data_IF_526196713262
#
_entry.id   IF_526196713262
#
_cell.length_a   1.000
_cell.length_b   1.000
_cell.length_c   1.000
_cell.angle_alpha   90.00
_cell.angle_beta   90.00
_cell.angle_gamma   90.00
#
_symmetry.space_group_name_H-M   'P 1'
#
loop_
_entity.id
_entity.type
_entity.pdbx_description
1 polymer ?
#
# COMPACT_ATOMS: atom_id res chain seq x y z
N UNK A 1 5.21 -18.57 -0.80
CA UNK A 1 5.14 -16.54 -0.47
C UNK A 1 6.36 -15.77 -1.55
N UNK A 2 5.91 -14.69 -1.93
CA UNK A 2 6.72 -14.22 -2.60
C UNK A 2 8.04 -13.71 -2.09
N UNK A 3 9.35 -13.26 -2.65
CA UNK A 3 10.36 -12.94 -1.79
C UNK A 3 10.29 -11.00 -1.89
N UNK A 4 10.54 -10.68 -0.69
CA UNK A 4 10.06 -9.39 -0.97
C UNK A 4 11.59 -8.63 -0.20
N UNK A 5 12.18 -9.11 -0.62
CA UNK A 5 13.66 -8.64 -0.47
C UNK A 5 13.86 -7.25 -1.21
N UNK A 6 13.65 -7.51 -2.34
CA UNK A 6 13.92 -6.30 -3.76
C UNK A 6 12.22 -5.49 -3.50
N UNK A 7 11.89 -4.71 -2.86
CA UNK A 7 10.64 -4.24 -2.70
C UNK A 7 10.85 -2.94 -2.04
N UNK A 8 10.82 -2.03 -2.94
CA UNK A 8 10.99 -0.49 -2.16
C UNK A 8 9.81 -0.37 -1.19
N UNK A 9 10.06 -0.04 0.01
CA UNK A 9 9.09 0.60 0.81
C UNK A 9 8.35 2.44 0.75
N UNK A 10 7.25 1.90 0.70
CA UNK A 10 7.10 3.86 0.89
C UNK A 10 5.97 3.60 1.90
N UNK A 11 6.41 4.17 3.16
CA UNK A 11 5.53 4.60 4.54
C UNK A 11 4.48 5.87 4.17
N UNK A 12 3.21 5.72 4.91
CA UNK A 12 2.18 6.49 4.56
C UNK A 12 1.33 6.40 5.43
N UNK A 13 0.79 7.09 5.86
CA UNK A 13 -0.42 7.47 6.82
C UNK A 13 -1.77 7.94 6.52
N UNK A 14 -3.05 6.96 6.81
CA UNK A 14 -4.69 7.13 6.51
C UNK A 14 -5.29 6.93 7.65
N UNK A 15 -5.94 8.48 7.96
CA UNK A 15 -6.89 8.42 9.52
C UNK A 15 -5.86 7.86 10.50
N UNK A 16 -4.99 8.19 10.68
CA UNK A 16 -4.22 7.80 12.08
C UNK A 16 -3.65 6.58 12.59
N UNK A 17 -3.78 5.63 10.61
CA UNK A 17 -3.23 4.03 10.67
C UNK A 17 -2.33 4.57 9.53
N UNK A 18 -0.87 3.64 10.37
CA UNK A 18 -0.05 3.20 9.41
C UNK A 18 0.07 2.09 8.82
N UNK A 19 0.58 2.35 7.04
CA UNK A 19 0.53 1.65 5.88
C UNK A 19 1.98 1.76 5.45
N UNK A 20 2.50 0.51 5.00
CA UNK A 20 3.52 0.69 3.81
C UNK A 20 2.68 0.17 2.83
N UNK A 21 2.99 0.89 1.84
CA UNK A 21 3.33 0.31 0.45
C UNK A 21 4.17 -0.19 -0.23
N UNK A 22 4.31 -1.35 -0.23
CA UNK A 22 5.91 -2.08 -1.27
C UNK A 22 5.68 -2.22 -2.63
N UNK A 23 6.59 -1.67 -3.38
CA UNK A 23 6.32 -1.89 -4.88
C UNK A 23 7.87 -2.80 -5.20
N UNK A 24 7.59 -3.85 -6.06
CA UNK A 24 8.42 -4.44 -6.76
C UNK A 24 9.67 -3.54 -7.45
N UNK A 25 10.87 -3.88 -7.03
CA UNK A 25 11.97 -2.33 -7.60
C UNK A 25 12.04 -2.89 -9.23
N UNK A 26 11.76 -4.04 -9.99
CA UNK A 26 12.29 -4.77 -11.10
C UNK A 26 10.87 -4.43 -11.84
N UNK A 27 9.65 -4.18 -11.69
CA UNK A 27 8.63 -3.95 -11.86
C UNK A 27 8.50 -2.37 -12.00
N UNK A 28 7.94 -2.29 -13.51
CA UNK A 28 7.30 -1.41 -14.38
C UNK A 28 7.06 -0.46 -13.71
N UNK A 29 6.12 -0.88 -12.86
CA UNK A 29 5.45 0.22 -11.26
C UNK A 29 6.26 1.14 -10.74
N UNK A 30 7.55 0.58 -10.26
CA UNK A 30 8.43 1.43 -9.79
C UNK A 30 8.96 2.40 -10.45
N UNK A 31 9.69 1.89 -11.60
CA UNK A 31 9.65 2.77 -12.40
C UNK A 31 9.37 4.02 -12.80
N UNK A 32 7.65 4.36 -12.83
CA UNK A 32 6.58 4.89 -12.43
C UNK A 32 6.93 6.15 -11.48
N UNK A 33 6.13 4.91 -10.31
CA UNK A 33 6.11 5.88 -8.87
C UNK A 33 7.48 6.76 -8.50
N UNK A 34 9.12 6.26 -8.78
CA UNK A 34 10.11 6.61 -8.57
C UNK A 34 10.04 7.75 -9.28
N UNK A 35 9.80 8.42 -10.20
CA UNK A 35 9.56 9.56 -10.98
C UNK A 35 8.19 10.53 -11.00
N UNK A 36 7.97 10.56 -9.65
CA UNK A 36 6.85 10.94 -8.70
C UNK A 36 6.91 11.39 -7.56
N UNK A 37 7.03 12.86 -7.32
CA UNK A 37 7.16 13.15 -5.95
C UNK A 37 6.69 12.11 -4.98
N UNK A 38 7.52 12.20 -3.63
CA UNK A 38 6.79 11.42 -2.50
C UNK A 38 5.53 11.49 -1.70
N UNK A 39 5.44 12.65 -1.84
CA UNK A 39 4.25 13.71 -1.61
C UNK A 39 2.90 13.16 -2.08
N UNK A 40 2.55 13.30 -3.54
CA UNK A 40 2.13 12.89 -4.75
C UNK A 40 1.74 10.99 -4.47
N UNK A 41 2.81 10.50 -4.59
CA UNK A 41 2.62 8.77 -4.59
C UNK A 41 2.00 8.47 -2.64
N UNK A 42 2.42 9.18 -1.91
CA UNK A 42 1.35 9.19 -0.77
C UNK A 42 0.11 9.65 -0.88
N UNK A 43 -0.61 10.85 -1.67
CA UNK A 43 -1.64 11.06 -1.66
C UNK A 43 -2.70 10.10 -2.80
N UNK A 44 -1.99 9.44 -3.03
CA UNK A 44 -2.09 8.21 -4.30
C UNK A 44 -2.90 7.03 -3.55
N UNK A 45 -1.36 6.54 -2.46
CA UNK A 45 -1.87 5.76 -1.83
C UNK A 45 -2.92 5.70 -0.31
N UNK A 46 -3.31 6.99 -0.42
CA UNK A 46 -4.22 7.20 0.87
C UNK A 46 -5.18 7.37 0.40
N UNK A 47 -5.63 7.84 -1.27
CA UNK A 47 -7.16 7.96 -2.49
C UNK A 47 -6.97 5.99 -2.10
N UNK A 48 -6.38 5.41 -2.74
CA UNK A 48 -6.26 3.21 -2.55
C UNK A 48 -7.09 3.37 -1.48
N UNK A 49 -6.57 3.00 -0.12
CA UNK A 49 -6.81 2.66 0.53
C UNK A 49 -8.50 3.48 1.26
N UNK A 50 -8.66 4.57 0.67
CA UNK A 50 -10.14 4.96 1.28
C UNK A 50 -11.20 4.36 0.05
N UNK A 51 -10.90 4.32 -0.75
CA UNK A 51 -11.74 3.80 -1.98
C UNK A 51 -11.98 2.20 -1.75
N UNK A 52 -10.82 1.49 -1.35
CA UNK A 52 -10.69 0.32 -1.84
C UNK A 52 -11.24 -0.62 -0.26
N UNK A 53 -10.41 0.30 0.49
CA UNK A 53 -10.70 -0.02 2.14
C UNK A 53 -11.61 0.04 3.26
N UNK A 54 -12.22 1.64 2.80
CA UNK A 54 -12.92 2.65 3.35
C UNK A 54 -12.34 3.55 4.55
N UNK A 55 -13.48 4.06 5.19
CA UNK A 55 -12.71 4.53 6.68
C UNK A 55 -12.68 3.66 7.39
N UNK A 56 -10.72 3.50 7.58
CA UNK A 56 -9.85 2.60 8.65
C UNK A 56 -9.58 2.98 9.85
N UNK A 57 -10.57 4.67 10.36
CA UNK A 57 -10.32 5.06 11.48
C UNK A 57 -11.82 4.35 12.25
N UNK A 58 -12.12 3.53 11.80
CA UNK A 58 -13.63 2.99 12.18
C UNK A 58 -13.65 1.30 12.41
N UNK A 59 -12.02 0.99 11.83
CA UNK A 59 -12.15 -0.71 11.81
C UNK A 59 -10.99 -0.82 12.86
N UNK A 60 -10.81 -2.18 13.53
CA UNK A 60 -10.20 -3.15 14.21
C UNK A 60 -9.03 -3.34 13.06
N UNK A 61 -7.66 -3.65 13.84
CA UNK A 61 -7.07 -4.11 12.92
C UNK A 61 -7.07 -5.11 12.09
N UNK A 62 -7.63 -6.06 12.87
CA UNK A 62 -7.64 -7.69 12.06
C UNK A 62 -8.41 -7.24 10.70
N UNK A 63 -10.56 -6.33 10.90
CA UNK A 63 -11.34 -5.80 9.50
C UNK A 63 -10.11 -5.29 8.71
N UNK A 64 -8.87 -4.49 8.82
CA UNK A 64 -8.30 -3.50 8.31
C UNK A 64 -7.51 -5.07 7.54
N UNK A 65 -6.80 -5.59 8.14
CA UNK A 65 -5.68 -6.85 7.58
C UNK A 65 -6.62 -7.87 6.48
N UNK A 66 -7.59 -8.10 7.08
CA UNK A 66 -8.89 -8.72 6.06
C UNK A 66 -9.32 -8.48 5.03
N UNK A 67 -9.26 -6.80 4.73
CA UNK A 67 -9.91 -6.31 3.73
C UNK A 67 -8.18 -5.88 2.95
N UNK A 68 -7.23 -5.86 3.79
CA UNK A 68 -5.63 -6.05 2.78
C UNK A 68 -5.66 -7.30 2.15
N UNK A 69 -6.05 -8.53 2.89
CA UNK A 69 -5.90 -8.88 2.11
C UNK A 69 -6.49 -9.76 0.81
N UNK A 70 -8.12 -9.11 1.10
CA UNK A 70 -8.60 -8.97 -0.08
C UNK A 70 -7.85 -8.06 -0.94
N UNK A 71 -7.68 -6.94 -0.67
CA UNK A 71 -7.27 -6.10 -1.65
C UNK A 71 -5.72 -6.70 -2.18
N UNK A 72 -5.12 -6.99 -1.71
CA UNK A 72 -3.70 -7.48 -2.39
C UNK A 72 -3.94 -9.29 -3.18
N UNK A 73 -5.24 -9.62 -3.12
CA UNK A 73 -5.47 -11.21 -3.85
C UNK A 73 -4.59 -10.49 -5.11
N UNK A 74 -3.77 -11.86 -5.78
CA UNK A 74 -3.28 -11.58 -7.20
C UNK A 74 -2.43 -10.90 -7.44
N UNK A 75 -2.12 -10.00 -6.50
CA UNK A 75 -1.03 -8.80 -6.13
C UNK A 75 0.35 -9.30 -6.77
N UNK A 76 0.77 -8.65 -7.71
CA UNK A 76 2.37 -8.22 -8.91
C UNK A 76 3.30 -8.02 -8.63
N UNK A 77 2.88 -6.20 -8.69
CA UNK A 77 4.10 -5.59 -8.29
C UNK A 77 3.82 -4.44 -7.55
N UNK A 78 2.92 -4.27 -6.71
CA UNK A 78 2.70 -3.53 -5.71
C UNK A 78 1.88 -4.66 -4.25
N UNK A 79 1.86 -3.81 -3.45
CA UNK A 79 1.65 -4.67 -2.00
C UNK A 79 1.68 -3.75 -1.10
N UNK A 80 0.20 -3.47 -0.36
CA UNK A 80 -0.08 -2.17 1.00
C UNK A 80 -0.40 -3.83 2.13
N UNK A 81 0.47 -3.11 2.93
CA UNK A 81 0.70 -3.63 4.28
C UNK A 81 0.56 -2.67 5.67
N UNK A 82 -0.19 -3.11 6.70
CA UNK A 82 0.14 -2.12 8.14
C UNK A 82 1.28 -2.32 8.18
N UNK A 83 1.72 -1.56 8.67
CA UNK A 83 3.33 -0.99 9.09
C UNK A 83 3.86 -1.69 10.35
#
# INVERSE_FOLDING_TARGET
MKDMTRWALFPFTVDGVEFVSKIDIEGSMYQQVSRVPAQVFNTMNEGAIRELVGKVSLMSKDEIQAELDRVNEGYSQAYIALA
#
